data_IF_373761932677
#
_entry.id   IF_373761932677
#
_cell.length_a   1.000
_cell.length_b   1.000
_cell.length_c   1.000
_cell.angle_alpha   90.00
_cell.angle_beta   90.00
_cell.angle_gamma   90.00
#
_symmetry.space_group_name_H-M   'P 1'
#
loop_
_entity.id
_entity.type
_entity.pdbx_description
1 polymer ?
#
# COMPACT_ATOMS: atom_id res chain seq x y z
N UNK A 1 32.35 -8.00 5.28
CA UNK A 1 31.89 -9.04 5.89
C UNK A 1 30.73 -8.68 5.11
N UNK A 2 30.11 -9.97 4.43
CA UNK A 2 28.90 -9.96 3.47
C UNK A 2 27.81 -9.85 4.24
N UNK A 3 26.30 -9.61 4.01
CA UNK A 3 25.34 -9.67 4.31
C UNK A 3 25.24 -11.08 4.80
N UNK A 4 24.62 -11.50 5.72
CA UNK A 4 24.59 -12.81 6.19
C UNK A 4 23.11 -13.61 5.91
N UNK A 5 23.43 -14.73 4.94
CA UNK A 5 22.29 -15.46 4.42
C UNK A 5 20.85 -15.74 5.08
N UNK A 6 20.94 -15.89 6.24
CA UNK A 6 20.02 -15.78 7.30
C UNK A 6 19.26 -14.63 7.62
N UNK A 7 20.04 -13.66 6.99
CA UNK A 7 18.89 -12.21 6.82
C UNK A 7 18.60 -11.84 5.91
N UNK A 8 18.89 -11.65 4.66
CA UNK A 8 18.33 -12.12 3.51
C UNK A 8 17.17 -13.11 3.32
N UNK A 9 17.25 -13.94 3.96
CA UNK A 9 16.22 -14.95 3.90
C UNK A 9 14.60 -14.70 4.65
N UNK A 10 15.37 -13.69 6.31
CA UNK A 10 14.45 -13.25 6.77
C UNK A 10 13.09 -11.99 6.36
N UNK A 11 14.92 -10.89 5.38
CA UNK A 11 13.76 -9.89 4.72
C UNK A 11 12.76 -10.47 3.42
N UNK A 12 13.46 -11.67 2.93
CA UNK A 12 12.62 -12.17 1.96
C UNK A 12 11.17 -12.64 2.52
N UNK A 13 10.79 -13.48 3.37
CA UNK A 13 9.89 -13.83 4.57
C UNK A 13 8.99 -12.97 4.90
N UNK A 14 9.65 -11.71 5.26
CA UNK A 14 8.62 -10.18 5.66
C UNK A 14 8.46 -9.47 4.25
N UNK A 15 8.45 -10.12 3.01
CA UNK A 15 8.04 -9.21 1.84
C UNK A 15 8.75 -8.52 1.07
N UNK A 16 10.29 -8.20 1.86
CA UNK A 16 11.04 -7.87 0.52
C UNK A 16 12.23 -8.74 0.14
N UNK A 17 11.88 -9.85 -1.26
CA UNK A 17 12.60 -10.41 -1.70
C UNK A 17 14.05 -10.30 -2.66
N UNK A 18 13.41 -9.10 -2.78
CA UNK A 18 15.20 -8.24 -3.51
C UNK A 18 15.91 -8.52 -3.09
N UNK A 19 16.79 -9.51 -3.61
CA UNK A 19 18.05 -9.83 -2.73
C UNK A 19 19.28 -8.46 -3.02
N UNK A 20 18.95 -7.55 -4.30
CA UNK A 20 19.80 -6.32 -4.38
C UNK A 20 19.65 -5.17 -3.12
N UNK A 21 18.32 -4.63 -3.37
CA UNK A 21 18.29 -3.84 -2.20
C UNK A 21 18.00 -4.64 -0.66
N UNK A 22 17.40 -5.69 -0.02
CA UNK A 22 17.99 -6.16 1.21
C UNK A 22 19.56 -6.07 1.56
N UNK A 23 20.62 -6.86 0.94
CA UNK A 23 21.59 -6.55 0.85
C UNK A 23 22.15 -5.14 1.18
N UNK A 24 21.93 -4.12 0.23
CA UNK A 24 22.63 -3.04 0.16
C UNK A 24 21.82 -2.20 1.96
N UNK A 25 20.72 -2.20 2.70
CA UNK A 25 20.08 -1.78 3.43
C UNK A 25 20.61 -2.86 4.72
N UNK A 26 20.64 -4.02 4.87
CA UNK A 26 21.95 -4.80 5.79
C UNK A 26 23.21 -4.26 5.63
N UNK A 27 23.97 -3.73 4.87
CA UNK A 27 25.36 -2.87 4.40
C UNK A 27 25.66 -1.99 5.07
N UNK A 28 24.68 -0.88 5.15
CA UNK A 28 23.89 0.22 5.56
C UNK A 28 24.04 0.21 7.12
N UNK A 29 23.37 -0.42 7.41
CA UNK A 29 22.88 -0.95 8.85
C UNK A 29 23.66 -2.10 9.67
N UNK A 30 24.90 -2.25 9.19
CA UNK A 30 26.05 -3.01 10.24
C UNK A 30 25.31 -4.16 10.26
N UNK A 31 24.55 -5.48 9.61
CA UNK A 31 23.96 -6.19 9.83
C UNK A 31 22.82 -6.37 10.65
N UNK A 32 22.69 -5.37 10.97
CA UNK A 32 21.05 -5.10 11.80
C UNK A 32 20.12 -4.97 11.21
N UNK A 33 19.62 -6.56 11.29
CA UNK A 33 18.01 -6.87 10.37
C UNK A 33 16.80 -6.04 10.47
N UNK A 34 16.80 -5.59 11.80
CA UNK A 34 15.78 -4.12 11.86
C UNK A 34 15.63 -2.85 11.40
N UNK A 35 16.95 -2.64 11.60
CA UNK A 35 17.27 -1.35 10.71
C UNK A 35 17.09 -1.05 9.71
N UNK A 36 17.91 -2.89 8.62
CA UNK A 36 17.92 -2.60 7.12
C UNK A 36 15.59 -2.88 6.91
N UNK A 37 15.24 -3.70 7.88
CA UNK A 37 13.49 -3.82 7.62
C UNK A 37 12.91 -2.47 7.04
N UNK A 38 13.26 -1.86 8.75
CA UNK A 38 12.96 -0.11 8.90
C UNK A 38 13.07 0.64 7.58
N UNK A 39 14.55 0.37 7.26
CA UNK A 39 14.36 1.51 5.79
C UNK A 39 13.62 0.81 4.75
N UNK A 40 13.98 -0.56 4.51
CA UNK A 40 13.12 -1.08 3.28
C UNK A 40 11.67 -0.62 3.27
N UNK A 41 10.39 -0.27 4.90
CA UNK A 41 9.29 -0.14 4.43
C UNK A 41 9.03 1.35 4.67
N UNK A 42 10.03 2.31 4.67
CA UNK A 42 10.40 3.22 4.89
C UNK A 42 10.41 3.81 3.73
N UNK A 43 11.06 2.94 2.59
CA UNK A 43 11.02 3.34 1.42
C UNK A 43 9.58 2.92 0.28
N UNK A 44 9.22 1.95 0.84
CA UNK A 44 7.94 1.38 0.49
C UNK A 44 6.75 2.37 0.55
N UNK A 45 6.77 3.02 1.76
CA UNK A 45 5.60 3.65 2.37
C UNK A 45 5.73 5.36 1.82
N UNK A 46 7.12 5.53 1.38
CA UNK A 46 7.56 7.04 0.82
C UNK A 46 6.36 7.73 -0.08
N UNK A 47 5.39 6.85 -1.19
CA UNK A 47 4.78 7.18 -2.35
C UNK A 47 3.78 7.46 -1.64
N UNK A 48 3.08 6.47 -0.55
CA UNK A 48 1.99 6.43 0.27
C UNK A 48 1.74 7.83 1.16
N UNK A 49 2.85 8.00 1.56
CA UNK A 49 2.85 9.18 2.88
C UNK A 49 3.18 10.69 1.62
N UNK A 50 3.58 10.73 0.50
CA UNK A 50 3.40 11.83 -0.34
C UNK A 50 2.15 12.15 -0.61
N UNK A 51 1.72 10.78 -1.24
CA UNK A 51 0.40 11.21 -2.19
C UNK A 51 -0.56 11.93 -0.95
N UNK A 52 -0.99 11.57 0.63
CA UNK A 52 -1.60 11.84 1.38
C UNK A 52 -0.90 13.56 1.63
N UNK A 53 0.32 13.86 1.93
CA UNK A 53 0.92 14.95 2.03
C UNK A 53 0.15 15.99 1.10
N UNK A 54 -0.09 15.24 -0.31
CA UNK A 54 -0.28 16.27 -1.26
C UNK A 54 -2.17 16.41 -1.19
N UNK A 55 -2.61 16.05 -0.65
CA UNK A 55 -4.12 15.71 -0.40
C UNK A 55 -4.46 14.76 -2.16
N UNK A 56 -3.76 14.10 -2.18
CA UNK A 56 -3.84 13.45 -3.64
C UNK A 56 -4.51 11.85 -2.83
N UNK A 57 -5.89 11.84 -3.01
CA UNK A 57 -6.26 10.55 -2.29
C UNK A 57 -6.46 10.23 -3.57
N UNK A 58 -6.28 8.28 -3.29
CA UNK A 58 -6.52 7.59 -4.51
C UNK A 58 -8.23 7.51 -4.78
N UNK A 59 -8.16 7.87 -5.94
CA UNK A 59 -9.21 7.83 -6.89
C UNK A 59 -10.24 7.10 -6.80
N UNK A 60 -12.10 7.02 -6.90
CA UNK A 60 -12.69 5.80 -6.85
C UNK A 60 -12.71 5.07 -8.06
N UNK A 61 -12.34 3.53 -8.27
CA UNK A 61 -12.47 3.03 -9.52
C UNK A 61 -13.62 2.17 -9.28
N UNK A 62 -14.49 2.31 -9.76
CA UNK A 62 -15.81 1.42 -9.92
C UNK A 62 -15.82 0.53 -10.81
N UNK A 63 -14.66 0.18 -11.69
CA UNK A 63 -14.49 -1.13 -12.64
C UNK A 63 -14.04 -1.48 -11.75
N UNK A 64 -13.22 -1.82 -10.65
CA UNK A 64 -12.13 -2.55 -10.04
C UNK A 64 -13.06 -4.05 -9.34
N UNK A 65 -12.39 -4.82 -10.13
CA UNK A 65 -13.08 -6.26 -9.85
C UNK A 65 -13.44 -6.53 -8.03
N UNK A 66 -12.35 -6.33 -7.34
CA UNK A 66 -12.16 -6.19 -6.43
C UNK A 66 -13.06 -5.29 -5.69
N UNK A 67 -14.52 -5.85 -5.98
CA UNK A 67 -15.46 -5.14 -4.81
C UNK A 67 -15.16 -4.47 -3.31
N UNK A 68 -14.45 -5.60 -2.62
CA UNK A 68 -14.13 -4.95 -1.48
C UNK A 68 -12.62 -4.39 -1.05
N UNK A 69 -12.07 -4.15 -2.37
CA UNK A 69 -11.32 -2.90 -1.77
C UNK A 69 -11.55 -1.66 -2.38
N UNK A 70 -12.66 -1.71 -3.20
CA UNK A 70 -13.86 -0.40 -3.57
C UNK A 70 -14.12 0.13 -2.33
N UNK A 71 -15.41 -0.92 -1.61
CA UNK A 71 -15.94 -0.43 -0.40
C UNK A 71 -14.84 0.24 0.57
N UNK A 72 -13.76 -0.25 0.40
CA UNK A 72 -13.00 -0.09 1.78
C UNK A 72 -12.06 1.68 1.80
N UNK A 73 -12.19 1.74 0.24
CA UNK A 73 -11.57 2.73 -0.22
C UNK A 73 -12.57 4.20 -0.27
N UNK A 74 -14.41 3.53 -0.36
CA UNK A 74 -15.42 4.46 -0.08
C UNK A 74 -15.40 4.81 1.36
N UNK A 75 -15.65 4.17 1.92
CA UNK A 75 -15.53 3.93 3.65
C UNK A 75 -14.04 4.94 4.35
N UNK A 76 -12.77 5.02 3.46
CA UNK A 76 -11.67 5.59 3.80
C UNK A 76 -11.90 7.33 3.56
N UNK A 77 -12.50 7.28 1.94
CA UNK A 77 -12.83 9.29 1.58
C UNK A 77 -13.89 9.57 1.26
N UNK A 78 -14.48 8.88 1.93
CA UNK A 78 -15.96 9.56 1.51
C UNK A 78 -16.88 9.47 3.33
N UNK A 79 -17.69 10.44 3.80
CA UNK A 79 -18.28 10.43 5.31
C UNK A 79 -19.51 9.36 4.92
N UNK A 80 -18.93 8.02 4.84
CA UNK A 80 -20.84 6.86 4.58
C UNK A 80 -20.43 6.23 5.89
N UNK A 81 -21.33 6.28 6.84
CA UNK A 81 -21.82 5.68 8.19
C UNK A 81 -21.44 4.77 8.53
N UNK A 82 -21.50 3.55 7.31
CA UNK A 82 -21.72 1.92 7.36
C UNK A 82 -21.12 1.84 5.97
N UNK A 83 -20.62 0.18 6.73
CA UNK A 83 -20.18 -0.54 4.83
C UNK A 83 -21.46 -0.54 4.55
N UNK A 84 -22.33 -1.31 4.76
CA UNK A 84 -23.69 -1.09 3.89
C UNK A 84 -23.88 -0.24 3.00
N UNK A 85 -24.11 1.04 3.74
CA UNK A 85 -24.05 2.45 2.86
C UNK A 85 -22.83 2.10 1.80
N UNK A 86 -21.54 2.15 2.13
CA UNK A 86 -20.48 2.41 0.82
C UNK A 86 -20.58 1.08 -0.30
N UNK A 87 -21.12 -0.13 0.05
CA UNK A 87 -21.70 -1.18 -0.62
C UNK A 87 -22.39 -0.72 -1.64
N UNK A 88 -24.08 0.05 -1.29
CA UNK A 88 -24.86 0.46 -2.21
C UNK A 88 -24.22 1.40 -2.88
N UNK A 89 -23.28 2.83 -2.31
CA UNK A 89 -22.53 3.77 -3.52
C UNK A 89 -21.71 2.70 -4.40
N UNK A 90 -20.78 1.86 -3.97
CA UNK A 90 -20.04 0.79 -5.03
C UNK A 90 -20.94 0.67 -6.45
N UNK A 91 -22.26 -0.22 -5.74
CA UNK A 91 -23.11 -0.95 -6.81
C UNK A 91 -23.73 -0.13 -8.17
N UNK A 92 -24.19 1.20 -7.19
CA UNK A 92 -24.68 2.23 -7.62
C UNK A 92 -24.02 3.01 -8.70
N UNK A 93 -22.47 3.22 -8.15
CA UNK A 93 -21.45 3.90 -9.54
C UNK A 93 -21.10 2.95 -10.24
N UNK A 94 -21.11 1.50 -10.44
CA UNK A 94 -21.08 0.41 -11.45
C UNK A 94 -22.46 0.30 -12.20
N UNK A 95 -23.39 0.49 -11.87
CA UNK A 95 -24.73 0.90 -12.61
C UNK A 95 -24.87 1.59 -13.32
N UNK A 96 -24.29 2.95 -12.97
CA UNK A 96 -23.96 4.84 -13.41
C UNK A 96 -23.00 4.76 -14.72
N UNK A 97 -21.98 3.51 -14.14
CA UNK A 97 -21.00 3.48 -15.50
C UNK A 97 -20.02 4.06 -15.27
N UNK A 98 -19.68 4.81 -13.61
CA UNK A 98 -18.67 5.87 -13.00
C UNK A 98 -17.22 5.77 -13.62
N UNK A 99 -17.03 4.59 -13.99
CA UNK A 99 -15.37 4.48 -14.10
C UNK A 99 -14.14 4.51 -13.51
N UNK A 100 -13.23 5.43 -13.51
CA UNK A 100 -12.45 6.06 -12.53
C UNK A 100 -12.88 7.64 -12.34
N UNK A 101 -13.21 7.77 -11.09
CA UNK A 101 -13.50 9.12 -10.44
C UNK A 101 -12.35 9.69 -10.02
N UNK A 102 -11.68 10.78 -10.14
CA UNK A 102 -10.71 11.64 -9.51
C UNK A 102 -11.01 12.19 -8.57
N UNK A 103 -10.31 11.68 -7.25
CA UNK A 103 -10.52 12.89 -6.05
C UNK A 103 -11.93 13.18 -5.65
N UNK A 104 -12.76 12.35 -5.19
CA UNK A 104 -13.97 12.16 -4.60
C UNK A 104 -14.58 13.18 -3.40
#
# INVERSE_FOLDING_TARGET
>A
TGPNRSQLQLLSTLGFPDRASASAALQRHRGSHWGALCELQRLRLRPFRLRHFRGEGPGLDFTRADQQALVRQILATLPVASWGRALLVASLGRELGLGLVADP
#
